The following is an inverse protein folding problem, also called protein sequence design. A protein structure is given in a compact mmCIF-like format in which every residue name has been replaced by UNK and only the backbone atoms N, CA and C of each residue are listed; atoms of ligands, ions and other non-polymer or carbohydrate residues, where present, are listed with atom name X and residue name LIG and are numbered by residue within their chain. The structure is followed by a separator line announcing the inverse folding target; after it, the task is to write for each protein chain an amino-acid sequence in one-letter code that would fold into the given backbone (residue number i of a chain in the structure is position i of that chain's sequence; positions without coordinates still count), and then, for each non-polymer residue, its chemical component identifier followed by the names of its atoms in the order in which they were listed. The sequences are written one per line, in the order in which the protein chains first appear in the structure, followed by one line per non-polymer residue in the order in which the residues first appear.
data_IF_575024482677
#
_entry.id   IF_575024482677
#
_cell.length_a   1.000
_cell.length_b   1.000
_cell.length_c   1.000
_cell.angle_alpha   90.00
_cell.angle_beta   90.00
_cell.angle_gamma   90.00
#
_symmetry.space_group_name_H-M   'P 1'
#
loop_
_entity.id
_entity.type
_entity.pdbx_description
1 polymer ?
#
# COMPACT_ATOMS: atom_id res chain seq x y z
N UNK A 1 0.19 9.13 4.46
CA UNK A 1 -0.39 10.85 5.37
C UNK A 1 -1.62 10.37 5.29
N UNK A 2 -2.82 10.50 6.27
CA UNK A 2 -4.15 10.44 6.16
C UNK A 2 -4.29 12.04 6.88
N UNK A 3 -5.72 12.06 6.33
CA UNK A 3 -6.49 13.65 6.27
C UNK A 3 -5.50 14.94 5.96
N UNK A 4 -4.41 14.67 5.62
CA UNK A 4 -4.01 16.30 4.99
C UNK A 4 -4.34 16.88 4.17
N UNK A 5 -5.10 17.92 4.01
CA UNK A 5 -5.07 18.74 2.37
C UNK A 5 -3.40 19.58 2.12
N UNK A 6 -3.54 19.97 1.35
CA UNK A 6 -2.49 20.39 0.72
C UNK A 6 -1.96 21.98 1.09
N UNK A 7 -3.19 22.66 1.75
CA UNK A 7 -3.34 23.69 2.37
C UNK A 7 -2.38 23.58 4.00
N UNK A 8 -3.27 22.56 4.13
CA UNK A 8 -2.41 22.20 6.04
C UNK A 8 -0.76 21.59 6.03
N UNK A 9 -0.73 20.84 4.74
CA UNK A 9 0.83 21.10 4.94
C UNK A 9 1.20 21.90 4.51
N UNK A 10 0.98 22.73 3.58
CA UNK A 10 1.79 23.91 3.22
C UNK A 10 1.83 24.83 4.56
N UNK A 11 0.94 24.82 5.59
CA UNK A 11 0.94 25.78 6.86
C UNK A 11 1.97 24.97 8.09
N UNK A 12 1.63 23.57 8.10
CA UNK A 12 1.73 23.10 9.13
C UNK A 12 3.99 22.38 9.23
N UNK A 13 3.73 22.01 7.75
CA UNK A 13 5.36 21.65 7.58
C UNK A 13 5.90 22.79 6.36
N UNK A 14 6.11 24.11 7.00
CA UNK A 14 6.67 24.68 5.85
C UNK A 14 8.01 24.59 5.77
N UNK A 15 8.97 24.38 7.32
CA UNK A 15 10.29 24.22 7.01
C UNK A 15 10.56 22.54 6.46
N UNK A 16 9.95 21.83 6.13
CA UNK A 16 10.00 20.53 5.64
C UNK A 16 9.88 20.68 4.30
N UNK A 17 8.79 21.37 4.02
CA UNK A 17 8.70 21.90 2.72
C UNK A 17 9.70 22.62 2.12
N UNK A 18 10.26 23.57 2.60
CA UNK A 18 11.44 24.13 2.05
C UNK A 18 12.92 23.49 1.77
N UNK A 19 12.63 22.24 2.65
CA UNK A 19 13.86 21.46 2.95
C UNK A 19 13.73 20.36 2.16
N UNK A 20 12.77 20.00 1.61
CA UNK A 20 12.33 18.97 0.42
C UNK A 20 12.94 19.34 -1.16
N UNK A 21 12.67 20.90 -1.16
CA UNK A 21 12.51 21.67 -2.21
C UNK A 21 13.71 22.45 -2.61
N UNK A 22 14.52 22.42 -1.66
CA UNK A 22 15.76 23.07 -1.92
C UNK A 22 17.22 22.25 -1.35
N UNK A 23 16.82 21.12 -0.76
CA UNK A 23 18.00 20.52 0.09
C UNK A 23 18.44 19.11 -1.10
N UNK A 24 16.70 18.30 -1.62
CA UNK A 24 16.80 17.36 -1.91
C UNK A 24 15.96 17.42 -3.23
N UNK A 25 15.85 18.52 -4.05
CA UNK A 25 15.82 18.77 -5.75
C UNK A 25 13.93 18.03 -5.53
N UNK A 26 13.61 17.89 -4.63
CA UNK A 26 11.71 18.07 -4.94
C UNK A 26 11.30 18.25 -5.19
N UNK A 27 10.13 17.96 -6.66
CA UNK A 27 8.98 18.67 -7.32
C UNK A 27 8.09 18.63 -6.42
N UNK A 28 7.25 19.92 -6.06
CA UNK A 28 5.69 20.52 -5.46
C UNK A 28 4.82 20.22 -6.37
N UNK A 29 3.91 19.16 -7.16
CA UNK A 29 2.83 19.09 -7.91
C UNK A 29 1.68 19.96 -6.88
N UNK A 30 1.48 20.60 -7.34
CA UNK A 30 0.23 22.07 -6.61
C UNK A 30 -1.17 21.31 -7.31
N UNK A 31 -1.50 20.43 -8.49
CA UNK A 31 -2.62 20.24 -8.57
C UNK A 31 -2.76 18.70 -8.32
N UNK A 32 -2.12 17.80 -7.79
CA UNK A 32 -2.30 16.51 -7.57
C UNK A 32 -3.71 16.28 -6.45
N UNK A 33 -4.58 15.88 -7.21
CA UNK A 33 -5.96 15.50 -6.25
C UNK A 33 -6.28 14.62 -6.04
N UNK A 34 -6.56 14.13 -4.97
CA UNK A 34 -7.37 12.87 -4.29
C UNK A 34 -8.29 12.21 -5.44
N UNK A 35 -8.13 10.73 -5.63
CA UNK A 35 -9.18 9.69 -6.15
C UNK A 35 -10.76 9.31 -5.73
N UNK A 36 -10.74 9.61 -4.49
CA UNK A 36 -12.08 9.88 -3.20
C UNK A 36 -11.43 10.64 -1.93
N UNK A 37 -12.88 10.35 -1.49
CA UNK A 37 -13.11 11.31 -0.07
C UNK A 37 -12.72 10.42 0.71
N UNK A 38 -12.33 9.39 0.87
CA UNK A 38 -11.89 7.83 2.07
C UNK A 38 -10.95 7.92 1.75
N UNK A 39 -9.58 7.43 3.35
CA UNK A 39 -8.57 6.84 2.73
C UNK A 39 -8.63 5.02 2.01
N UNK A 40 -9.68 4.62 1.78
CA UNK A 40 -10.11 2.98 1.07
C UNK A 40 -9.56 3.40 -0.38
N UNK A 41 -10.61 4.04 -1.20
CA UNK A 41 -10.53 4.65 -2.70
C UNK A 41 -8.93 5.17 -2.78
N UNK A 42 -8.74 5.94 -1.88
CA UNK A 42 -6.64 6.43 -2.45
C UNK A 42 -6.26 5.00 -1.95
N UNK A 43 -6.03 4.35 -1.02
CA UNK A 43 -5.24 3.44 -0.99
C UNK A 43 -4.85 2.42 -2.27
N UNK A 44 -6.51 2.34 -2.39
CA UNK A 44 -6.36 1.28 -3.56
C UNK A 44 -5.61 1.83 -5.24
N UNK A 45 -5.87 3.19 -5.14
CA UNK A 45 -5.70 3.06 -6.68
C UNK A 45 -4.44 3.29 -6.43
N UNK A 46 -3.30 3.90 -5.71
CA UNK A 46 -2.23 3.86 -5.25
C UNK A 46 -1.55 2.30 -5.18
N UNK A 47 -2.66 1.26 -4.66
CA UNK A 47 -1.71 0.36 -4.41
C UNK A 47 -1.84 -0.74 -5.70
N UNK A 48 -2.92 -0.49 -6.49
CA UNK A 48 -3.00 -1.53 -7.38
C UNK A 48 -3.11 -0.93 -8.73
N UNK A 49 -3.23 0.71 -8.78
CA UNK A 49 -3.41 1.63 -9.98
C UNK A 49 -5.18 1.71 -10.62
N UNK A 50 -5.69 1.03 -9.51
CA UNK A 50 -7.19 0.54 -10.27
C UNK A 50 -8.07 1.75 -9.56
N UNK A 51 -9.22 2.41 -9.48
CA UNK A 51 -10.41 2.93 -9.51
C UNK A 51 -11.33 2.04 -8.38
N UNK A 52 -11.99 2.40 -7.26
CA UNK A 52 -12.73 1.67 -6.80
C UNK A 52 -14.14 2.79 -6.92
N UNK A 53 -13.66 3.73 -7.24
CA UNK A 53 -14.52 5.10 -7.12
C UNK A 53 -14.63 5.95 -8.26
N UNK A 54 -16.12 5.86 -8.99
CA UNK A 54 -16.11 7.17 -10.10
C UNK A 54 -16.20 8.16 -9.48
N UNK A 55 -16.40 9.30 -10.36
CA UNK A 55 -16.23 10.59 -10.32
C UNK A 55 -17.26 11.07 -11.57
N UNK A 56 -18.34 12.04 -11.07
CA UNK A 56 -19.35 13.24 -12.19
C UNK A 56 -17.24 14.10 -11.93
N UNK A 57 -17.56 14.41 -14.11
CA UNK A 57 -16.91 15.57 -14.58
C UNK A 57 -17.56 16.23 -15.09
N UNK A 58 -19.01 16.63 -14.68
CA UNK A 58 -19.67 16.96 -15.67
C UNK A 58 -19.65 18.95 -15.19
N UNK A 59 -18.80 19.29 -14.35
CA UNK A 59 -18.34 20.55 -14.43
C UNK A 59 -17.39 20.97 -14.83
N UNK A 60 -16.55 19.93 -15.56
CA UNK A 60 -15.43 20.08 -16.67
C UNK A 60 -15.77 19.53 -18.06
N UNK A 61 -17.32 19.72 -18.46
CA UNK A 61 -17.94 19.07 -19.73
C UNK A 61 -17.13 17.66 -19.85
N UNK A 62 -16.74 16.41 -19.17
CA UNK A 62 -15.89 15.33 -19.57
C UNK A 62 -17.22 14.40 -18.83
N UNK A 63 -17.21 13.23 -19.92
CA UNK A 63 -17.84 11.44 -19.39
C UNK A 63 -17.38 11.48 -18.01
N UNK A 64 -18.47 10.65 -17.11
CA UNK A 64 -18.32 10.38 -15.93
C UNK A 64 -17.07 9.19 -15.87
N UNK A 65 -16.06 9.62 -14.84
CA UNK A 65 -15.37 8.58 -14.99
C UNK A 65 -16.24 7.47 -13.88
N UNK A 66 -16.15 6.04 -14.81
CA UNK A 66 -16.99 4.60 -14.10
C UNK A 66 -15.54 4.22 -12.94
N UNK A 67 -15.97 3.54 -12.53
CA UNK A 67 -14.94 2.53 -11.61
C UNK A 67 -14.08 1.26 -12.29
N UNK A 68 -12.90 1.24 -12.32
CA UNK A 68 -12.59 0.06 -12.75
C UNK A 68 -12.99 -1.18 -12.09
N UNK A 69 -12.86 -1.34 -10.49
CA UNK A 69 -13.56 -2.48 -10.08
C UNK A 69 -14.93 -2.21 -9.17
N UNK A 70 -15.79 -3.28 -9.39
CA UNK A 70 -17.56 -3.33 -8.86
C UNK A 70 -16.96 -4.06 -7.48
N UNK A 71 -18.00 -3.10 -6.74
CA UNK A 71 -17.77 -3.44 -5.11
C UNK A 71 -17.54 -5.07 -4.68
N UNK A 72 -18.37 -5.66 -5.58
CA UNK A 72 -18.22 -7.13 -5.20
C UNK A 72 -17.02 -7.81 -5.87
N UNK A 73 -16.41 -7.69 -6.49
CA UNK A 73 -14.96 -8.02 -6.31
C UNK A 73 -14.23 -7.41 -5.91
N UNK A 74 -14.18 -6.04 -4.92
CA UNK A 74 -13.12 -5.66 -3.79
C UNK A 74 -13.47 -6.71 -2.65
N UNK A 75 -14.68 -6.55 -2.55
CA UNK A 75 -15.47 -6.67 -0.68
C UNK A 75 -14.98 -8.65 -0.83
N UNK A 76 -15.94 -9.45 -1.84
CA UNK A 76 -16.00 -10.76 -2.00
C UNK A 76 -15.12 -11.89 -2.53
N UNK A 77 -14.33 -11.35 -2.72
CA UNK A 77 -13.13 -11.93 -3.87
C UNK A 77 -11.37 -11.71 -2.80
N UNK A 78 -10.41 -12.64 -3.52
CA UNK A 78 -9.31 -12.61 -3.12
C UNK A 78 -8.82 -11.69 -3.67
N UNK A 79 -8.00 -10.63 -3.37
CA UNK A 79 -6.89 -9.71 -4.18
C UNK A 79 -5.78 -10.45 -4.75
N UNK A 80 -5.01 -11.86 -4.19
CA UNK A 80 -4.10 -12.35 -4.68
C UNK A 80 -3.82 -12.64 -6.24
N UNK A 81 -4.28 -12.43 -7.00
CA UNK A 81 -4.43 -12.51 -8.48
C UNK A 81 -4.09 -11.11 -8.57
N UNK A 82 -4.08 -10.03 -8.19
CA UNK A 82 -3.76 -8.47 -9.07
C UNK A 82 -2.44 -8.36 -8.41
N UNK A 83 -1.76 -7.94 -9.81
CA UNK A 83 -0.25 -7.19 -9.33
C UNK A 83 -0.16 -6.32 -8.71
N UNK A 84 0.31 -6.21 -7.43
CA UNK A 84 0.82 -5.33 -6.17
C UNK A 84 2.06 -4.61 -6.19
N UNK A 85 2.21 -3.45 -6.50
CA UNK A 85 3.56 -2.80 -6.92
C UNK A 85 4.46 -3.38 -5.54
N UNK A 86 4.25 -3.31 -4.61
CA UNK A 86 5.33 -3.98 -3.63
C UNK A 86 5.74 -5.31 -3.76
N UNK A 87 5.17 -6.13 -4.31
CA UNK A 87 5.45 -7.42 -5.20
C UNK A 87 5.96 -7.60 -6.13
N UNK A 88 5.70 -6.54 -7.22
CA UNK A 88 6.67 -6.28 -8.30
C UNK A 88 7.97 -5.88 -7.75
N UNK A 89 8.01 -4.83 -7.50
CA UNK A 89 9.67 -4.65 -6.57
C UNK A 89 10.23 -5.13 -5.76
N UNK A 90 9.36 -6.52 -4.89
CA UNK A 90 10.59 -7.50 -4.17
C UNK A 90 11.00 -8.47 -5.30
N UNK A 91 10.30 -8.91 -6.10
CA UNK A 91 10.57 -9.86 -7.58
C UNK A 91 12.53 -9.01 -7.90
N UNK A 92 12.04 -7.75 -8.38
CA UNK A 92 12.99 -6.60 -8.66
C UNK A 92 14.30 -6.61 -7.75
N UNK A 93 14.39 -7.37 -6.59
CA UNK A 93 15.37 -7.38 -5.61
C UNK A 93 15.27 -6.27 -5.18
N UNK A 94 14.06 -5.22 -4.94
CA UNK A 94 14.15 -4.94 -3.50
C UNK A 94 13.16 -4.68 -2.00
N UNK A 95 14.05 -4.62 -0.92
CA UNK A 95 13.66 -4.90 0.03
C UNK A 95 12.53 -4.05 0.59
N UNK A 96 11.33 -4.90 0.87
CA UNK A 96 10.18 -4.01 1.21
C UNK A 96 9.76 -4.53 2.30
N UNK A 97 9.23 -3.45 3.49
CA UNK A 97 9.52 -3.93 5.04
C UNK A 97 8.22 -3.86 5.09
N UNK A 98 7.92 -5.29 5.15
CA UNK A 98 6.00 -5.93 5.37
C UNK A 98 6.57 -6.34 6.96
N UNK A 99 6.10 -5.26 7.97
CA UNK A 99 5.32 -5.76 9.09
C UNK A 99 5.03 -7.31 9.47
N UNK A 100 4.54 -7.80 8.78
CA UNK A 100 3.10 -9.02 8.91
C UNK A 100 3.84 -10.49 8.06
N UNK A 101 5.09 -10.11 7.42
CA UNK A 101 5.54 -11.23 6.59
C UNK A 101 7.18 -11.96 7.76
N UNK A 102 7.91 -10.59 8.37
CA UNK A 102 8.39 -11.08 8.86
C UNK A 102 8.12 -11.57 10.61
N UNK A 103 6.76 -11.28 10.97
CA UNK A 103 6.14 -12.22 12.41
C UNK A 103 5.96 -14.02 12.01
N UNK A 104 5.54 -13.71 10.53
CA UNK A 104 4.86 -15.10 10.12
C UNK A 104 6.34 -15.76 9.93
N UNK A 105 7.31 -15.26 9.26
CA UNK A 105 8.34 -16.01 8.61
C UNK A 105 8.95 -16.64 10.06
N UNK A 106 8.68 -15.58 11.21
CA UNK A 106 10.10 -15.71 12.48
C UNK A 106 8.88 -17.11 12.82
N UNK A 107 7.64 -17.27 13.18
CA UNK A 107 6.57 -17.75 13.91
C UNK A 107 6.72 -19.13 13.15
N UNK A 108 7.06 -19.14 11.96
CA UNK A 108 6.95 -20.65 11.26
C UNK A 108 8.62 -21.16 11.14
N UNK A 109 9.73 -19.98 11.54
CA UNK A 109 11.21 -20.38 12.03
C UNK A 109 10.77 -21.25 13.50
N UNK A 110 10.04 -20.68 14.32
CA UNK A 110 10.44 -21.28 15.38
C UNK A 110 9.07 -23.10 15.48
N UNK A 111 8.34 -22.73 14.41
CA UNK A 111 7.94 -23.92 14.36
C UNK A 111 8.66 -25.18 14.01
N UNK A 112 9.43 -24.79 13.01
CA UNK A 112 9.95 -25.54 12.33
C UNK A 112 11.24 -26.58 13.02
N UNK A 113 11.81 -25.05 14.04
CA UNK A 113 13.26 -25.71 14.92
C UNK A 113 12.30 -26.27 16.13
N UNK A 114 11.32 -26.42 16.56
CA UNK A 114 10.74 -26.79 17.71
C UNK A 114 10.34 -28.53 17.13
N UNK A 115 9.68 -28.15 15.82
CA UNK A 115 9.01 -30.20 15.40
C UNK A 115 10.64 -30.52 15.44
N UNK A 116 11.68 -30.06 14.73
CA UNK A 116 12.76 -31.20 14.52
C UNK A 116 13.31 -31.56 16.14
N UNK A 117 13.30 -30.62 16.73
CA UNK A 117 13.89 -30.93 18.26
C UNK A 117 13.07 -31.58 18.91
N UNK A 118 12.05 -31.80 18.49
CA UNK A 118 10.89 -33.41 18.92
C UNK A 118 11.60 -34.67 18.36
N UNK A 119 11.35 -34.34 16.80
CA UNK A 119 12.16 -35.47 16.44
C UNK A 119 13.36 -36.34 17.05
N UNK A 120 14.07 -35.62 17.23
CA UNK A 120 15.57 -35.56 17.91
C UNK A 120 15.77 -36.49 19.30
N UNK A 121 14.51 -36.23 19.69
CA UNK A 121 14.08 -36.63 21.26
C UNK A 121 13.80 -38.02 21.24
N UNK A 122 12.92 -38.56 20.04
CA UNK A 122 12.05 -39.50 20.23
C UNK A 122 13.39 -40.94 19.54
N UNK A 123 14.76 -40.38 18.56
CA UNK A 123 15.10 -41.36 18.33
C UNK A 123 16.17 -41.35 19.31
N UNK A 124 16.26 -40.55 20.28
CA UNK A 124 17.30 -40.94 21.02
C UNK A 124 16.62 -41.36 22.79
N UNK A 125 15.64 -42.16 22.61
CA UNK A 125 14.80 -42.67 23.51
C UNK A 125 14.32 -44.03 22.83
N UNK A 126 14.56 -44.17 22.05
CA UNK A 126 14.59 -45.61 21.07
C UNK A 126 15.74 -46.66 21.38
#
# INVERSE_FOLDING_TARGET
MDSVSSFMAKRSLPKTIRYLKKQMGAVQMEFLDKVGYNSRPNGFALAFGKSIEGGSRDLVGLPPLLPDWNITEICHSYLDNYSYYLFDYEEEGYKVHEYTFTFLKWATLISITWSRSTTTREELNS
#
